data_IF_245261986083
#
_entry.id   IF_245261986083
#
_cell.length_a   1.000
_cell.length_b   1.000
_cell.length_c   1.000
_cell.angle_alpha   90.00
_cell.angle_beta   90.00
_cell.angle_gamma   90.00
#
_symmetry.space_group_name_H-M   'P 1'
#
loop_
_entity.id
_entity.type
_entity.pdbx_description
1 polymer ?
#
# COMPACT_ATOMS: atom_id res chain seq x y z
N UNK A 1 -13.56 -0.97 -21.15
CA UNK A 1 -12.14 -0.04 -21.04
C UNK A 1 -11.40 -0.56 -19.79
N UNK A 2 -10.49 -1.21 -20.68
CA UNK A 2 -9.31 -1.72 -20.18
C UNK A 2 -8.18 -0.65 -18.99
N UNK A 3 -8.12 -0.84 -17.91
CA UNK A 3 -7.50 -0.49 -16.65
C UNK A 3 -6.03 -0.86 -16.60
N UNK A 4 -4.45 -0.65 -16.55
CA UNK A 4 -3.34 -1.43 -15.83
C UNK A 4 -2.94 -0.05 -14.95
N UNK A 5 -3.08 -0.08 -14.05
CA UNK A 5 -2.50 1.05 -13.04
C UNK A 5 -0.71 0.02 -12.47
N UNK A 6 0.65 1.76 -12.31
CA UNK A 6 1.48 1.37 -12.09
C UNK A 6 1.67 2.06 -10.44
N UNK A 7 2.67 1.31 -9.87
CA UNK A 7 2.86 1.23 -8.24
C UNK A 7 4.64 1.11 -8.21
N UNK A 8 5.35 2.08 -8.48
CA UNK A 8 6.95 1.84 -8.18
C UNK A 8 8.03 2.76 -7.29
N UNK A 9 9.03 2.39 -7.29
CA UNK A 9 9.79 3.26 -7.04
C UNK A 9 10.79 3.97 -8.14
N UNK A 10 10.66 3.88 -8.99
CA UNK A 10 11.91 4.34 -10.23
C UNK A 10 12.01 5.79 -10.19
N UNK A 11 10.95 6.63 -9.39
CA UNK A 11 10.83 8.11 -9.54
C UNK A 11 11.01 8.48 -10.87
N UNK A 12 9.99 9.42 -11.16
CA UNK A 12 9.75 10.30 -12.76
C UNK A 12 11.53 11.22 -13.07
N UNK A 13 12.52 10.61 -12.81
CA UNK A 13 13.24 11.65 -13.30
C UNK A 13 14.29 11.00 -14.83
N UNK A 14 14.37 9.21 -14.56
CA UNK A 14 14.97 8.44 -15.83
C UNK A 14 13.81 8.12 -16.50
N UNK A 15 13.99 7.23 -17.39
CA UNK A 15 12.73 6.53 -18.90
C UNK A 15 12.45 5.43 -18.17
N UNK A 16 12.69 4.80 -17.08
CA UNK A 16 11.90 3.43 -16.67
C UNK A 16 10.43 3.37 -17.00
N UNK A 17 9.75 4.65 -16.42
CA UNK A 17 8.42 4.72 -16.64
C UNK A 17 7.49 5.04 -18.24
N UNK A 18 8.34 5.32 -18.61
CA UNK A 18 8.19 5.52 -20.21
C UNK A 18 8.31 4.34 -20.60
N UNK A 19 9.57 3.75 -20.84
CA UNK A 19 9.80 1.97 -21.44
C UNK A 19 8.34 1.17 -21.23
N UNK A 20 8.17 1.11 -20.23
CA UNK A 20 7.07 0.00 -19.67
C UNK A 20 5.73 0.65 -20.62
N UNK A 21 5.45 2.08 -20.20
CA UNK A 21 4.08 2.71 -21.01
C UNK A 21 4.37 2.07 -22.15
N UNK A 22 5.51 2.61 -22.87
CA UNK A 22 5.34 2.19 -24.22
C UNK A 22 5.62 0.42 -24.62
N UNK A 23 5.98 -0.15 -23.96
CA UNK A 23 5.72 -1.73 -24.41
C UNK A 23 4.03 -1.74 -24.10
N UNK A 24 3.54 -0.93 -23.27
CA UNK A 24 1.87 -1.71 -23.11
C UNK A 24 1.52 -0.82 -24.04
N UNK A 25 1.63 0.34 -24.87
CA UNK A 25 0.82 1.15 -25.74
C UNK A 25 0.89 -0.08 -27.25
N UNK A 26 2.01 -0.51 -26.96
CA UNK A 26 3.05 -1.23 -28.50
C UNK A 26 2.14 -2.51 -28.11
N UNK A 27 1.46 -3.23 -27.70
CA UNK A 27 0.77 -4.22 -27.25
C UNK A 27 -0.80 -3.89 -27.08
N UNK A 28 -1.33 -3.21 -26.89
CA UNK A 28 -2.42 -2.81 -26.41
C UNK A 28 -2.83 -1.47 -26.93
N UNK A 29 -4.29 -1.47 -27.76
CA UNK A 29 -4.72 0.02 -28.70
C UNK A 29 -5.44 0.54 -27.92
N UNK A 30 -6.08 0.07 -26.66
CA UNK A 30 -7.23 0.47 -26.54
C UNK A 30 -7.28 0.14 -24.77
N UNK A 31 -5.76 0.83 -24.40
CA UNK A 31 -5.33 0.70 -22.15
C UNK A 31 -5.47 2.13 -22.26
N UNK A 32 -5.91 2.01 -20.77
CA UNK A 32 -5.70 3.75 -19.86
C UNK A 32 -4.80 2.67 -19.21
N UNK A 33 -3.44 3.66 -18.67
CA UNK A 33 -2.94 3.18 -18.10
C UNK A 33 -2.81 4.55 -16.77
N UNK A 34 -3.20 4.21 -15.30
CA UNK A 34 -2.89 5.29 -14.48
C UNK A 34 -2.07 4.80 -13.66
N UNK A 35 -0.74 5.68 -13.28
CA UNK A 35 -0.15 5.99 -12.60
C UNK A 35 -0.91 6.16 -10.67
N UNK A 36 -0.99 5.31 -10.10
CA UNK A 36 -0.86 5.21 -8.34
C UNK A 36 -0.07 6.34 -8.17
N UNK A 37 1.18 5.55 -8.07
CA UNK A 37 2.55 6.94 -7.70
C UNK A 37 3.95 5.81 -7.99
N UNK A 38 4.98 6.73 -8.55
CA UNK A 38 6.19 6.57 -8.80
C UNK A 38 7.20 6.72 -7.92
N UNK A 39 6.82 7.33 -6.89
CA UNK A 39 7.43 8.27 -5.91
C UNK A 39 7.86 7.32 -4.60
N UNK A 40 7.23 5.89 -4.73
CA UNK A 40 7.74 5.47 -3.11
C UNK A 40 9.28 5.45 -3.43
N UNK A 41 9.31 5.52 -1.71
CA UNK A 41 11.33 5.38 -1.37
C UNK A 41 11.33 4.16 -2.11
N UNK A 42 12.80 4.35 -2.26
CA UNK A 42 13.39 3.13 -3.04
C UNK A 42 13.58 1.75 -2.13
N UNK A 43 13.35 1.05 -2.40
CA UNK A 43 12.62 -0.59 -2.02
C UNK A 43 11.81 -0.79 -0.50
N UNK A 44 10.81 0.37 -0.63
CA UNK A 44 10.02 0.84 0.92
C UNK A 44 8.63 -0.21 0.49
N UNK A 45 8.85 -1.40 0.97
CA UNK A 45 7.19 -2.48 0.26
C UNK A 45 6.04 -2.05 1.33
N UNK A 46 6.70 -1.56 2.73
CA UNK A 46 5.75 -1.06 3.47
C UNK A 46 4.87 0.21 3.01
N UNK A 47 5.72 1.15 2.35
CA UNK A 47 4.98 2.81 1.58
C UNK A 47 4.29 1.74 0.72
N UNK A 48 5.11 1.12 -0.55
CA UNK A 48 4.08 0.64 -1.32
C UNK A 48 2.48 -0.21 -1.28
N UNK A 49 2.97 -1.07 -0.27
CA UNK A 49 1.79 -1.45 0.62
C UNK A 49 0.67 -0.61 0.70
N UNK A 50 1.07 0.28 1.71
CA UNK A 50 0.03 1.15 2.26
C UNK A 50 -0.64 2.22 1.44
N UNK A 51 0.11 2.59 0.41
CA UNK A 51 -0.41 3.47 -0.66
C UNK A 51 -1.49 2.34 -1.64
N UNK A 52 -0.28 1.28 -2.21
CA UNK A 52 -1.69 0.50 -2.87
C UNK A 52 -2.92 0.23 -2.31
N UNK A 53 -2.93 -0.42 -1.19
CA UNK A 53 -4.36 -1.15 -0.30
C UNK A 53 -5.32 0.31 -0.18
N UNK A 54 -4.40 1.69 -0.05
CA UNK A 54 -5.63 2.64 -0.47
C UNK A 54 -6.11 3.07 -1.43
N UNK A 55 -5.67 2.51 -2.59
CA UNK A 55 -5.92 2.84 -3.95
C UNK A 55 -6.66 2.01 -5.19
N UNK A 56 -6.20 0.78 -4.72
CA UNK A 56 -6.68 -0.35 -5.66
C UNK A 56 -8.22 -0.60 -6.04
N UNK A 57 -8.82 -0.54 -4.93
CA UNK A 57 -10.58 -0.67 -4.00
C UNK A 57 -10.89 0.73 -5.00
N UNK A 58 -10.27 1.88 -5.45
CA UNK A 58 -11.57 2.50 -5.83
C UNK A 58 -11.60 2.50 -7.75
N UNK A 59 -10.75 1.40 -8.00
CA UNK A 59 -10.63 0.97 -9.66
C UNK A 59 -11.71 -0.20 -9.96
N UNK A 60 -12.39 -0.54 -10.84
CA UNK A 60 -13.52 -0.94 -11.51
C UNK A 60 -12.52 -2.66 -11.61
N UNK A 61 -13.61 -3.87 -11.83
CA UNK A 61 -13.08 -4.84 -11.62
C UNK A 61 -12.79 -5.15 -13.07
N UNK A 62 -11.61 -6.28 -12.92
CA UNK A 62 -11.08 -6.37 -13.99
C UNK A 62 -9.45 -5.69 -14.82
N UNK A 63 -9.51 -4.50 -13.52
CA UNK A 63 -8.05 -3.66 -13.45
C UNK A 63 -7.02 -4.49 -13.37
N UNK A 64 -5.75 -4.35 -13.75
CA UNK A 64 -4.51 -5.35 -13.88
C UNK A 64 -4.20 -4.14 -13.27
N UNK A 65 -3.40 -4.49 -12.05
CA UNK A 65 -2.32 -3.27 -11.07
C UNK A 65 -0.54 -3.92 -10.78
N UNK A 66 0.13 -2.94 -11.85
CA UNK A 66 1.62 -3.47 -11.60
C UNK A 66 2.33 -2.93 -10.17
N UNK A 67 2.38 -4.09 -9.85
CA UNK A 67 3.57 -3.26 -8.67
C UNK A 67 5.02 -3.63 -8.83
N UNK A 68 5.73 -2.89 -8.85
CA UNK A 68 7.44 -2.83 -9.03
C UNK A 68 8.14 -1.63 -8.03
N UNK A 69 8.31 -2.84 -6.65
CA UNK A 69 9.22 -1.97 -5.56
C UNK A 69 10.09 -3.40 -5.01
N UNK A 70 11.54 -2.91 -5.14
CA UNK A 70 12.21 -4.00 -4.64
C UNK A 70 11.93 -5.48 -5.44
N UNK A 71 11.69 -5.43 -6.80
CA UNK A 71 11.16 -6.15 -7.49
C UNK A 71 12.20 -7.40 -8.42
N UNK A 72 13.24 -7.74 -7.39
CA UNK A 72 14.33 -8.27 -8.29
C UNK A 72 13.28 -10.24 -7.69
N UNK A 73 14.01 -10.69 -9.12
CA UNK A 73 13.50 -12.26 -8.88
C UNK A 73 14.49 -12.64 -7.83
N UNK A 74 14.05 -13.66 -7.23
CA UNK A 74 14.81 -14.65 -6.56
C UNK A 74 13.76 -16.03 -6.49
N UNK A 75 15.13 -17.01 -6.06
CA UNK A 75 13.79 -18.27 -5.53
C UNK A 75 12.94 -18.22 -4.09
N UNK A 76 13.41 -16.99 -3.57
CA UNK A 76 12.84 -16.86 -2.43
C UNK A 76 11.22 -15.22 -2.42
N UNK A 77 11.74 -14.94 -3.72
CA UNK A 77 10.80 -14.04 -3.62
C UNK A 77 10.65 -13.90 -5.16
N UNK A 78 10.08 -14.64 -5.86
CA UNK A 78 9.93 -15.03 -6.98
C UNK A 78 8.52 -13.98 -7.61
N UNK A 79 8.30 -13.88 -8.74
CA UNK A 79 7.26 -12.85 -9.23
C UNK A 79 5.77 -13.91 -9.31
N UNK A 80 4.87 -13.03 -9.32
CA UNK A 80 3.49 -13.75 -8.54
C UNK A 80 2.28 -12.70 -9.65
N UNK A 81 1.58 -13.57 -10.09
CA UNK A 81 0.23 -13.02 -10.26
C UNK A 81 -1.08 -13.61 -9.31
N UNK A 82 -1.82 -12.16 -8.74
CA UNK A 82 -2.33 -12.56 -7.48
C UNK A 82 -3.67 -11.96 -8.14
N UNK A 83 -5.18 -12.67 -8.27
CA UNK A 83 -6.26 -12.89 -8.02
C UNK A 83 -6.74 -12.46 -6.95
N UNK A 84 -7.46 -11.31 -6.77
CA UNK A 84 -8.18 -10.66 -5.96
C UNK A 84 -9.55 -9.88 -5.67
N UNK A 85 -10.36 -10.22 -4.99
CA UNK A 85 -11.63 -8.93 -5.67
C UNK A 85 -12.14 -8.86 -6.90
N UNK A 86 -11.56 -9.23 -7.76
CA UNK A 86 -12.00 -9.52 -9.06
C UNK A 86 -11.09 -8.15 -10.06
N UNK A 87 -9.71 -7.98 -9.29
CA UNK A 87 -8.59 -7.63 -9.73
C UNK A 87 -7.41 -8.72 -10.25
N UNK A 88 -6.55 -8.02 -10.78
CA UNK A 88 -5.27 -8.85 -11.12
C UNK A 88 -4.18 -8.03 -10.33
N UNK A 89 -2.68 -8.49 -9.77
CA UNK A 89 -1.87 -7.88 -9.02
C UNK A 89 -0.88 -8.76 -9.57
N UNK A 90 0.14 -7.69 -10.39
CA UNK A 90 1.49 -8.34 -10.70
C UNK A 90 2.66 -7.84 -9.89
N UNK A 91 3.40 -8.32 -9.31
CA UNK A 91 5.02 -8.05 -8.54
C UNK A 91 5.92 -9.31 -8.05
N UNK A 92 7.08 -8.59 -7.40
CA UNK A 92 7.53 -9.21 -6.86
C UNK A 92 6.67 -9.95 -5.35
N UNK A 93 6.97 -11.58 -5.09
CA UNK A 93 6.41 -12.10 -3.69
C UNK A 93 7.44 -11.43 -2.51
N UNK A 94 7.32 -10.38 -2.31
CA UNK A 94 8.20 -9.24 -1.29
C UNK A 94 7.46 -9.48 -0.16
N UNK A 95 6.45 -9.96 0.36
CA UNK A 95 5.94 -9.49 1.28
C UNK A 95 4.44 -8.42 0.67
N UNK A 96 4.73 -7.34 -0.64
CA UNK A 96 3.86 -6.30 -1.04
C UNK A 96 2.27 -6.68 -0.88
N UNK A 97 2.26 -7.83 -1.14
CA UNK A 97 0.66 -8.13 -1.63
C UNK A 97 0.29 -8.58 0.07
N UNK A 98 1.02 -9.71 0.99
CA UNK A 98 0.86 -9.89 1.77
C UNK A 98 -0.08 -9.07 3.00
N UNK A 99 0.83 -7.56 2.80
CA UNK A 99 0.70 -6.49 3.43
C UNK A 99 -0.55 -5.69 2.47
N UNK A 100 -0.36 -5.80 1.43
CA UNK A 100 -2.25 -4.92 1.05
C UNK A 100 -3.09 -5.37 1.23
N UNK A 101 -2.78 -6.90 1.68
CA UNK A 101 -4.39 -7.41 1.56
C UNK A 101 -4.86 -7.95 2.93
N UNK A 102 -4.22 -7.39 3.91
CA UNK A 102 -4.06 -8.17 5.73
C UNK A 102 -3.48 -9.08 5.29
N UNK A 103 -5.21 -9.61 6.15
CA UNK A 103 -6.09 -10.45 6.81
C UNK A 103 -6.76 -11.24 5.39
N UNK A 104 -6.71 -10.81 4.57
CA UNK A 104 -7.89 -11.18 3.37
C UNK A 104 -7.12 -12.34 2.73
N UNK A 105 -7.90 -12.98 1.74
CA UNK A 105 -6.98 -13.82 1.24
C UNK A 105 -7.47 -14.62 -0.09
N UNK A 106 -6.20 -14.10 -1.16
CA UNK A 106 -6.48 -13.99 -2.43
C UNK A 106 -7.47 -15.01 -2.99
N UNK A 107 -7.96 -14.46 -4.23
CA UNK A 107 -8.62 -16.26 -5.09
C UNK A 107 -7.80 -17.01 -5.80
N UNK A 108 -7.07 -16.56 -6.09
CA UNK A 108 -5.70 -17.13 -6.73
C UNK A 108 -4.10 -16.46 -6.42
N UNK A 109 -3.14 -17.43 -6.27
CA UNK A 109 -1.85 -16.88 -6.79
C UNK A 109 -1.54 -17.82 -7.64
N UNK A 110 -0.68 -17.24 -8.62
CA UNK A 110 0.21 -17.87 -9.66
C UNK A 110 1.40 -17.62 -9.40
N UNK A 111 2.60 -18.23 -9.87
CA UNK A 111 4.08 -17.96 -9.05
C UNK A 111 4.51 -18.17 -11.23
N UNK A 112 4.79 -16.77 -11.71
CA UNK A 112 4.73 -16.72 -12.97
C UNK A 112 5.97 -17.04 -13.44
N UNK A 113 5.79 -17.70 -14.66
CA UNK A 113 7.03 -18.49 -15.70
C UNK A 113 7.61 -17.21 -15.87
N UNK A 114 8.95 -17.47 -15.84
CA UNK A 114 10.12 -16.93 -16.26
C UNK A 114 10.97 -16.61 -17.84
N UNK A 115 9.98 -16.32 -18.80
CA UNK A 115 10.09 -16.66 -19.87
C UNK A 115 10.62 -14.94 -20.31
N UNK A 116 12.08 -14.98 -20.62
CA UNK A 116 12.71 -13.27 -21.06
C UNK A 116 12.58 -13.77 -22.58
N UNK A 117 12.15 -13.07 -23.40
CA UNK A 117 12.42 -13.02 -24.38
C UNK A 117 13.59 -11.81 -24.83
N UNK A 118 14.19 -11.75 -23.72
CA UNK A 118 16.02 -11.11 -24.44
C UNK A 118 16.69 -11.68 -22.95
N UNK A 119 17.76 -11.42 -23.16
CA UNK A 119 19.04 -11.76 -22.02
C UNK A 119 19.21 -10.72 -21.03
N UNK A 120 17.98 -9.98 -20.90
CA UNK A 120 17.94 -8.41 -20.15
C UNK A 120 17.20 -8.75 -18.89
N UNK A 121 18.01 -9.27 -17.71
CA UNK A 121 18.08 -9.55 -16.02
C UNK A 121 17.30 -8.25 -15.51
N UNK A 122 17.12 -7.07 -15.96
CA UNK A 122 17.63 -5.62 -15.19
C UNK A 122 15.97 -5.08 -15.49
N UNK A 123 15.49 -5.43 -16.24
CA UNK A 123 13.70 -4.81 -16.05
C UNK A 123 12.63 -5.23 -16.13
N UNK A 124 12.58 -6.35 -15.16
CA UNK A 124 11.55 -7.19 -14.90
C UNK A 124 9.78 -6.52 -15.13
N UNK A 125 9.73 -5.71 -14.84
CA UNK A 125 8.46 -5.29 -14.68
C UNK A 125 8.03 -4.81 -16.48
N UNK A 126 9.22 -4.73 -17.24
CA UNK A 126 8.83 -3.90 -18.69
C UNK A 126 8.71 -5.42 -19.15
N UNK A 127 9.49 -6.56 -18.80
CA UNK A 127 9.47 -7.59 -19.76
C UNK A 127 8.78 -8.77 -19.70
N UNK A 128 8.89 -8.84 -17.97
CA UNK A 128 7.57 -9.78 -17.73
C UNK A 128 6.24 -9.56 -16.81
N UNK A 129 6.00 -7.87 -16.16
CA UNK A 129 5.09 -7.54 -15.81
C UNK A 129 3.54 -6.62 -16.82
N UNK A 130 4.48 -6.06 -17.77
CA UNK A 130 3.75 -5.82 -18.77
C UNK A 130 3.46 -6.71 -19.68
N UNK A 131 3.94 -7.66 -20.33
CA UNK A 131 3.98 -8.37 -20.78
C UNK A 131 2.70 -9.88 -19.89
N UNK A 132 2.66 -10.04 -18.91
CA UNK A 132 1.32 -10.47 -18.02
C UNK A 132 0.00 -9.69 -18.19
N UNK A 133 0.33 -8.03 -18.09
CA UNK A 133 -0.69 -7.71 -17.82
C UNK A 133 -1.46 -7.45 -19.33
N UNK A 134 -0.79 -7.24 -20.26
CA UNK A 134 -1.14 -7.39 -21.64
C UNK A 134 -1.90 -8.27 -22.17
N UNK A 135 -1.67 -10.04 -21.70
CA UNK A 135 -1.85 -11.02 -21.48
C UNK A 135 -3.10 -11.42 -21.09
N UNK A 136 -3.74 -10.66 -19.86
CA UNK A 136 -4.63 -10.60 -19.16
C UNK A 136 -5.38 -9.66 -19.74
N UNK A 137 -5.55 -8.26 -20.26
CA UNK A 137 -6.29 -7.49 -21.07
C UNK A 137 -7.08 -8.30 -22.14
N UNK A 138 -5.83 -9.03 -22.66
CA UNK A 138 -6.56 -9.78 -24.25
C UNK A 138 -7.30 -11.36 -23.83
N UNK A 139 -8.06 -11.17 -22.61
CA UNK A 139 -8.32 -12.48 -22.64
C UNK A 139 -7.52 -13.98 -21.97
N UNK A 140 -6.58 -13.93 -21.95
CA UNK A 140 -5.79 -15.28 -21.75
C UNK A 140 -5.53 -15.83 -20.97
N UNK A 141 -5.73 -17.00 -20.57
CA UNK A 141 -6.09 -17.58 -18.35
C UNK A 141 -4.88 -17.19 -17.79
N UNK A 142 -5.06 -17.11 -16.73
CA UNK A 142 -4.19 -16.90 -15.84
C UNK A 142 -3.21 -17.91 -15.14
N UNK A 143 -3.65 -19.24 -15.58
CA UNK A 143 -3.23 -20.23 -15.25
C UNK A 143 -2.91 -20.90 -16.64
N UNK A 144 -2.52 -19.83 -17.30
CA UNK A 144 -1.33 -20.57 -18.91
C UNK A 144 0.07 -19.86 -18.28
N UNK A 145 -0.09 -18.79 -17.05
CA UNK A 145 1.08 -17.76 -17.26
C UNK A 145 2.21 -18.10 -16.13
N UNK A 146 2.03 -19.44 -15.45
CA UNK A 146 2.82 -20.08 -14.96
C UNK A 146 2.06 -20.91 -14.06
N UNK A 147 2.45 -21.49 -12.66
CA UNK A 147 2.23 -22.82 -11.44
C UNK A 147 1.37 -22.01 -10.49
N UNK A 148 0.02 -22.68 -9.82
CA UNK A 148 -0.06 -22.28 -9.04
C UNK A 148 0.52 -22.29 -7.62
N UNK A 149 0.47 -21.62 -6.62
CA UNK A 149 1.40 -21.05 -5.18
C UNK A 149 0.10 -21.15 -4.29
N UNK A 150 0.75 -21.70 -3.22
CA UNK A 150 -0.39 -22.33 -1.96
C UNK A 150 -0.36 -20.75 -0.95
N UNK A 151 0.34 -19.68 -0.96
CA UNK A 151 0.06 -18.70 -0.57
C UNK A 151 1.74 -17.44 -0.70
N UNK A 152 1.16 -16.42 -0.14
CA UNK A 152 1.86 -15.20 -0.93
C UNK A 152 3.05 -15.40 0.54
N UNK A 153 4.46 -14.64 0.70
CA UNK A 153 5.50 -14.71 1.52
C UNK A 153 4.51 -13.68 2.52
N UNK A 154 4.59 -13.96 4.06
CA UNK A 154 4.07 -13.15 4.88
C UNK A 154 5.13 -12.37 5.16
N UNK A 155 4.47 -10.64 5.39
CA UNK A 155 4.82 -9.56 5.74
C UNK A 155 3.80 -8.83 6.54
N UNK A 156 3.95 -8.82 7.78
CA UNK A 156 2.89 -7.76 8.53
C UNK A 156 3.13 -6.43 9.09
N UNK A 157 1.93 -5.50 9.14
CA UNK A 157 2.32 -4.18 9.80
C UNK A 157 2.49 -4.78 11.16
N UNK A 158 3.16 -3.65 12.09
CA UNK A 158 2.78 -3.61 13.32
C UNK A 158 1.52 -3.65 13.68
N UNK A 159 0.94 -4.42 14.54
CA UNK A 159 -0.22 -4.66 15.11
C UNK A 159 -0.50 -3.73 16.37
N UNK A 160 -1.25 -3.17 16.74
CA UNK A 160 -1.15 -2.21 17.84
C UNK A 160 -1.42 -3.15 19.39
N UNK A 161 -0.82 -3.04 20.57
CA UNK A 161 -1.03 -3.61 21.25
C UNK A 161 -1.44 -2.84 23.03
N UNK A 162 -2.35 -4.24 23.69
CA UNK A 162 -3.18 -3.95 25.09
C UNK A 162 -2.22 -3.73 25.97
N UNK A 163 -1.77 -3.16 26.70
CA UNK A 163 -1.42 -3.28 27.77
C UNK A 163 -2.23 -2.72 29.38
N UNK A 164 -2.52 -3.62 29.94
CA UNK A 164 -3.42 -3.03 31.41
C UNK A 164 -4.59 -2.06 30.49
N UNK A 165 -4.45 -0.92 30.97
CA UNK A 165 -5.41 0.40 30.65
C UNK A 165 -4.87 1.18 29.70
N UNK A 166 -4.11 0.73 28.56
CA UNK A 166 -3.41 1.49 27.34
C UNK A 166 -3.09 0.64 26.06
N UNK A 167 -3.41 1.19 24.94
CA UNK A 167 -3.41 0.86 23.84
C UNK A 167 -2.36 1.22 23.33
N UNK A 168 -1.27 1.15 22.68
CA UNK A 168 0.19 1.34 22.43
C UNK A 168 0.22 1.05 21.09
N UNK A 169 0.22 2.21 20.02
CA UNK A 169 0.68 1.82 19.01
C UNK A 169 1.64 2.55 18.20
N UNK A 170 1.57 2.33 17.01
CA UNK A 170 2.93 3.44 16.29
C UNK A 170 2.74 3.94 14.83
N UNK A 171 3.28 4.91 14.59
CA UNK A 171 2.82 5.66 13.28
C UNK A 171 3.54 4.74 12.26
N UNK A 172 2.76 4.52 11.46
CA UNK A 172 3.00 3.44 10.55
C UNK A 172 2.73 4.56 8.59
N UNK A 173 2.36 5.56 8.95
CA UNK A 173 2.70 6.34 7.03
C UNK A 173 2.89 7.57 7.93
N UNK A 174 3.48 8.36 6.58
CA UNK A 174 3.74 9.73 7.48
C UNK A 174 2.99 10.61 5.39
N UNK A 175 1.79 11.14 5.56
CA UNK A 175 1.31 11.52 3.85
C UNK A 175 2.11 13.15 3.73
N UNK A 176 1.96 13.39 2.63
CA UNK A 176 2.20 14.23 1.89
C UNK A 176 1.95 15.77 2.43
N UNK A 177 0.76 15.88 3.05
CA UNK A 177 0.76 17.09 4.10
C UNK A 177 1.37 16.89 5.28
N UNK A 178 1.96 15.92 5.72
CA UNK A 178 2.82 15.26 6.66
C UNK A 178 2.15 15.02 8.16
N UNK A 179 0.66 14.57 7.67
CA UNK A 179 -0.33 13.66 8.72
C UNK A 179 0.23 12.94 9.30
N UNK A 180 0.54 12.28 10.25
CA UNK A 180 0.66 11.25 11.06
C UNK A 180 -0.37 10.09 10.82
N UNK A 181 -0.36 9.04 10.21
CA UNK A 181 -0.77 7.77 10.82
C UNK A 181 -0.84 6.46 10.94
N UNK A 182 -1.39 5.89 12.26
CA UNK A 182 -1.00 5.31 13.18
C UNK A 182 -1.72 3.80 12.76
N UNK A 183 -1.04 3.07 13.50
CA UNK A 183 -1.42 1.10 13.18
C UNK A 183 -2.85 1.28 14.00
N UNK A 184 -3.49 1.84 14.44
CA UNK A 184 -4.83 1.79 15.23
C UNK A 184 -5.96 1.61 14.41
N UNK A 185 -6.55 1.06 14.15
CA UNK A 185 -7.80 1.38 13.04
C UNK A 185 -9.28 1.91 14.11
N UNK A 186 -9.97 2.56 13.61
CA UNK A 186 -11.68 2.99 14.01
C UNK A 186 -12.08 1.69 15.29
N UNK A 187 -11.43 0.13 14.16
CA UNK A 187 -12.21 -1.16 14.74
C UNK A 187 -11.67 -1.12 16.21
N UNK A 188 -10.56 -0.91 16.48
CA UNK A 188 -9.63 -1.44 16.73
C UNK A 188 -9.51 -0.32 18.55
N UNK A 189 -10.15 0.70 17.96
CA UNK A 189 -10.73 2.02 18.95
C UNK A 189 -11.45 1.56 19.63
N UNK A 190 -12.44 1.41 18.88
CA UNK A 190 -14.28 1.35 19.36
C UNK A 190 -14.66 0.02 20.30
N UNK A 191 -13.46 -1.11 19.99
CA UNK A 191 -13.59 -2.52 20.64
C UNK A 191 -12.90 -2.46 22.10
N UNK A 192 -11.73 -1.32 22.15
CA UNK A 192 -11.19 -1.79 23.45
C UNK A 192 -10.97 -0.33 24.70
N UNK A 193 -11.49 1.09 23.75
CA UNK A 193 -11.70 2.31 24.55
C UNK A 193 -13.30 2.34 24.47
N UNK A 194 -13.91 2.13 23.49
CA UNK A 194 -15.15 2.24 23.39
C UNK A 194 -15.84 3.99 23.56
N UNK A 195 -16.87 4.11 24.72
CA UNK A 195 -17.39 4.97 25.46
C UNK A 195 -16.99 5.54 26.30
N UNK A 196 -15.52 4.78 26.81
CA UNK A 196 -14.70 5.41 27.94
C UNK A 196 -13.93 6.85 27.71
N UNK A 197 -13.80 7.67 29.04
CA UNK A 197 -13.05 8.75 28.62
C UNK A 197 -11.45 8.30 28.09
N UNK A 198 -10.46 8.44 27.40
CA UNK A 198 -9.31 8.46 27.33
C UNK A 198 -8.78 9.34 26.87
N UNK A 199 -7.13 9.35 27.32
CA UNK A 199 -6.42 10.34 26.87
C UNK A 199 -5.26 9.74 25.70
N UNK A 200 -4.89 10.65 24.42
CA UNK A 200 -3.80 10.50 23.61
C UNK A 200 -2.49 10.89 23.85
N UNK A 201 -1.57 10.37 24.54
CA UNK A 201 -0.78 11.08 24.55
C UNK A 201 0.46 10.70 23.16
N UNK A 202 1.27 12.10 22.89
CA UNK A 202 1.33 12.04 21.84
C UNK A 202 3.26 13.17 21.81
N UNK A 203 3.78 12.17 21.64
CA UNK A 203 5.42 12.67 22.35
C UNK A 203 5.91 14.21 21.33
N UNK A 204 6.23 14.83 21.91
CA UNK A 204 7.45 14.64 23.65
C UNK A 204 6.05 14.72 24.84
N UNK A 205 4.83 15.47 24.50
CA UNK A 205 4.04 16.20 25.81
C UNK A 205 2.88 16.57 25.45
N UNK A 206 2.26 16.29 24.36
CA UNK A 206 1.23 16.60 23.92
C UNK A 206 -0.04 15.33 23.82
N UNK A 207 -1.73 16.03 24.68
CA UNK A 207 -2.48 14.92 24.66
C UNK A 207 -3.53 15.77 24.45
N UNK A 208 -4.33 14.87 23.92
CA UNK A 208 -5.95 14.74 23.03
C UNK A 208 -6.71 13.97 23.44
N UNK A 209 -7.77 14.36 24.05
CA UNK A 209 -8.91 13.44 24.41
C UNK A 209 -10.15 13.41 24.02
N UNK A 210 -10.68 13.96 22.43
CA UNK A 210 -11.08 13.94 21.59
C UNK A 210 -11.08 13.57 20.23
N UNK A 211 -11.71 12.57 19.66
CA UNK A 211 -11.72 12.77 18.23
C UNK A 211 -12.69 13.13 17.04
N UNK A 212 -11.82 14.19 16.54
CA UNK A 212 -12.58 15.24 15.24
C UNK A 212 -13.29 13.96 14.28
N UNK A 213 -13.94 14.68 13.49
CA UNK A 213 -14.91 14.60 12.18
C UNK A 213 -13.97 14.76 11.33
N UNK A 214 -13.68 16.21 11.09
CA UNK A 214 -12.90 17.20 9.82
C UNK A 214 -11.94 17.58 10.53
N UNK A 215 -10.72 18.05 9.45
CA UNK A 215 -9.61 18.32 9.72
C UNK A 215 -10.22 20.51 10.48
N UNK A 216 -11.29 20.81 10.05
CA UNK A 216 -12.06 21.96 10.48
C UNK A 216 -12.17 21.76 12.22
N UNK A 217 -12.38 21.17 12.68
CA UNK A 217 -13.14 20.70 14.40
C UNK A 217 -12.15 21.29 15.29
N UNK A 218 -11.24 21.92 14.95
CA UNK A 218 -10.46 22.18 15.74
C UNK A 218 -9.38 24.02 14.93
N UNK A 219 -8.80 24.95 15.86
CA UNK A 219 -8.52 26.06 15.09
C UNK A 219 -7.19 25.89 15.38
N UNK A 220 -6.19 25.95 14.96
CA UNK A 220 -4.91 25.89 14.80
C UNK A 220 -4.01 24.89 16.06
N UNK A 221 -4.60 23.32 16.07
CA UNK A 221 -4.90 22.43 17.17
C UNK A 221 -4.72 20.87 16.68
N UNK A 222 -4.00 20.54 17.84
CA UNK A 222 -3.80 18.95 17.04
C UNK A 222 -5.39 18.53 16.62
N UNK A 223 -5.24 17.44 15.23
CA UNK A 223 -6.64 17.12 15.34
C UNK A 223 -6.30 15.29 15.09
N UNK A 224 -7.12 15.17 16.03
CA UNK A 224 -7.11 13.77 15.97
C UNK A 224 -8.26 12.80 14.67
N UNK A 225 -8.25 12.69 14.04
CA UNK A 225 -9.70 11.78 13.51
C UNK A 225 -9.21 10.16 12.92
N UNK A 226 -10.05 9.48 12.73
CA UNK A 226 -10.18 8.18 11.90
C UNK A 226 -10.49 8.79 10.33
N UNK A 227 -9.91 8.88 9.80
CA UNK A 227 -9.68 9.33 7.71
C UNK A 227 -10.10 7.76 7.23
N UNK A 228 -10.06 8.47 5.89
CA UNK A 228 -10.98 7.42 4.91
C UNK A 228 -9.91 6.33 4.73
N UNK A 229 -8.76 5.76 5.36
CA UNK A 229 -8.20 4.94 5.62
C UNK A 229 -8.49 3.70 6.21
N UNK A 230 -9.15 4.63 7.92
CA UNK A 230 -9.74 3.42 8.76
C UNK A 230 -9.06 3.85 9.74
N UNK A 231 -7.58 4.34 9.62
CA UNK A 231 -6.86 4.03 11.06
C UNK A 231 -6.71 5.90 11.05
N UNK A 232 -6.29 5.58 12.60
CA UNK A 232 -6.35 7.03 13.63
C UNK A 232 -5.19 7.65 13.14
N UNK A 233 -5.13 8.84 12.73
CA UNK A 233 -4.63 9.81 12.13
C UNK A 233 -4.33 11.23 12.72
N UNK A 234 -3.10 11.44 13.19
CA UNK A 234 -2.72 12.87 13.96
C UNK A 234 -2.54 13.79 12.80
N UNK A 235 -3.33 15.14 12.73
CA UNK A 235 -3.56 16.17 11.82
C UNK A 235 -3.06 17.66 12.88
N UNK A 236 -2.37 18.38 11.67
CA UNK A 236 -2.34 19.70 12.43
C UNK A 236 -3.23 20.65 11.39
N UNK A 237 -3.96 21.33 11.81
CA UNK A 237 -5.21 22.43 10.67
C UNK A 237 -4.21 23.55 10.01
N UNK A 238 -4.39 23.50 9.09
CA UNK A 238 -3.05 24.19 7.77
C UNK A 238 -1.24 23.55 8.21
N UNK A 239 -0.99 23.17 9.24
CA UNK A 239 0.22 22.61 9.43
C UNK A 239 0.50 21.51 9.14
N UNK A 240 2.16 21.06 9.70
CA UNK A 240 2.49 19.91 9.36
C UNK A 240 2.66 19.02 10.87
N UNK A 241 1.97 18.22 10.97
CA UNK A 241 1.99 17.44 12.48
C UNK A 241 3.45 16.63 12.02
N UNK A 242 3.69 15.66 12.01
CA UNK A 242 5.10 15.13 11.66
C UNK A 242 5.99 16.34 11.82
N UNK A 243 6.61 17.01 11.35
CA UNK A 243 7.55 18.63 11.30
C UNK A 243 7.41 18.86 12.77
N UNK A 244 6.46 19.41 13.51
CA UNK A 244 5.97 20.37 14.32
C UNK A 244 6.31 19.74 15.63
N UNK A 245 5.69 18.21 15.70
CA UNK A 245 5.54 17.44 17.06
C UNK A 245 6.62 16.46 16.90
N UNK A 246 7.18 16.15 15.87
CA UNK A 246 8.82 15.58 15.74
C UNK A 246 8.29 13.61 15.29
N UNK A 247 6.94 13.32 14.79
CA UNK A 247 7.11 12.60 14.69
C UNK A 247 7.13 11.57 13.69
N UNK A 248 7.85 10.52 13.22
CA UNK A 248 8.42 9.64 12.64
C UNK A 248 7.73 8.62 12.59
N UNK A 249 7.85 7.64 11.42
CA UNK A 249 7.73 6.39 11.00
C UNK A 249 7.98 5.71 12.58
N UNK A 250 7.74 4.02 13.00
CA UNK A 250 7.81 3.82 14.49
C UNK A 250 7.37 3.87 15.90
N UNK A 251 7.10 6.16 15.74
CA UNK A 251 7.01 6.63 16.90
C UNK A 251 5.97 6.30 17.35
N UNK A 252 6.02 6.04 18.96
CA UNK A 252 4.93 5.78 19.92
C UNK A 252 3.66 6.44 20.00
N UNK A 253 2.77 5.84 20.31
CA UNK A 253 1.38 6.49 20.38
C UNK A 253 0.94 5.77 21.28
N UNK A 254 0.60 6.39 22.60
CA UNK A 254 -0.05 5.91 23.43
C UNK A 254 -1.65 6.27 23.77
N UNK A 255 -2.81 5.51 24.02
CA UNK A 255 -4.06 5.61 24.37
C UNK A 255 -4.38 5.50 25.48
N UNK A 256 -4.48 6.04 26.79
CA UNK A 256 -5.31 5.51 27.90
C UNK A 256 -6.67 5.90 27.92
N UNK A 257 -7.37 4.77 28.24
CA UNK A 257 -8.91 4.60 28.92
C UNK A 257 -9.34 3.61 30.30
#
# INVERSE_FOLDING_TARGET
MSIITLTTDWGLKDYYVANVKGYIYSHLSDVTIVDITHLIKPLDISEAAFIFKNSYNSFPSGTVHILSVDDQWTEKTPHVLVKHQGHYFIGADNGIFSLALEKEIPEKIIELDIQQDTDCWTFYARDIFANVACKIINGESIESMGSPKASLNAMNFSEPSILNDYILGNIIYIDNYQNAITNITEEYFKKHVGNKKFTIHIPPSDTVSKISKTYNDAQEDIVLMFSSTGYLEIALNRSSASSLLGLKLMTKIRIEF
#
